data_IF_215429232902
#
_entry.id   IF_215429232902
#
_cell.length_a   1.000
_cell.length_b   1.000
_cell.length_c   1.000
_cell.angle_alpha   90.00
_cell.angle_beta   90.00
_cell.angle_gamma   90.00
#
_symmetry.space_group_name_H-M   'P 1'
#
loop_
_entity.id
_entity.type
_entity.pdbx_description
1 polymer ?
#
# COMPACT_ATOMS: atom_id res chain seq x y z
N UNK A 1 0.68 -48.94 -13.79
CA UNK A 1 0.06 -48.17 -14.62
C UNK A 1 -0.77 -48.28 -15.31
N UNK A 2 -1.38 -49.34 -15.75
CA UNK A 2 -2.80 -49.51 -16.45
C UNK A 2 -4.07 -49.02 -15.26
N UNK A 3 -3.93 -50.19 -14.29
CA UNK A 3 -4.83 -50.12 -13.28
C UNK A 3 -5.52 -49.15 -12.83
N UNK A 4 -4.64 -48.09 -13.02
CA UNK A 4 -5.83 -46.39 -12.57
C UNK A 4 -6.38 -46.28 -13.46
N UNK A 5 -5.89 -46.18 -14.85
CA UNK A 5 -6.32 -45.62 -16.23
C UNK A 5 -7.92 -46.94 -16.85
N UNK A 6 -7.82 -48.16 -16.28
CA UNK A 6 -8.47 -48.93 -16.93
C UNK A 6 -10.12 -48.56 -16.43
N UNK A 7 -10.77 -48.08 -15.02
CA UNK A 7 -11.86 -47.18 -14.88
C UNK A 7 -12.49 -46.75 -15.19
N UNK A 8 -11.71 -45.51 -15.50
CA UNK A 8 -12.17 -44.60 -16.44
C UNK A 8 -12.19 -44.63 -17.98
N UNK A 9 -11.16 -45.45 -18.25
CA UNK A 9 -11.44 -45.61 -19.93
C UNK A 9 -12.44 -47.08 -20.02
N UNK A 10 -13.02 -47.47 -19.77
CA UNK A 10 -13.79 -48.87 -19.54
C UNK A 10 -15.71 -47.96 -19.79
N UNK A 11 -15.39 -46.31 -18.46
CA UNK A 11 -16.54 -45.74 -18.11
C UNK A 11 -16.81 -45.06 -19.72
N UNK A 12 -15.59 -44.32 -20.28
CA UNK A 12 -15.60 -43.93 -21.81
C UNK A 12 -16.33 -44.71 -23.30
N UNK A 13 -16.45 -45.96 -22.95
CA UNK A 13 -16.47 -46.92 -24.03
C UNK A 13 -15.16 -47.34 -24.37
N UNK A 14 -13.83 -47.28 -24.06
CA UNK A 14 -12.87 -47.30 -24.75
C UNK A 14 -11.80 -49.13 -24.17
N UNK A 15 -11.57 -49.79 -25.10
CA UNK A 15 -11.10 -51.11 -24.71
C UNK A 15 -9.95 -51.05 -23.49
N UNK A 16 -10.28 -51.34 -22.56
CA UNK A 16 -9.12 -51.42 -21.38
C UNK A 16 -8.30 -52.66 -21.94
N UNK A 17 -8.51 -53.76 -22.63
CA UNK A 17 -7.77 -54.87 -23.79
C UNK A 17 -6.57 -54.56 -24.57
N UNK A 18 -6.53 -52.98 -25.26
CA UNK A 18 -5.93 -52.56 -26.22
C UNK A 18 -5.15 -51.66 -25.23
N UNK A 19 -3.62 -52.17 -25.53
CA UNK A 19 -2.89 -51.17 -24.66
C UNK A 19 -2.73 -49.59 -25.62
N UNK A 20 -2.65 -50.06 -26.96
CA UNK A 20 -2.77 -49.01 -27.56
C UNK A 20 -3.87 -47.54 -27.38
N UNK A 21 -4.88 -48.31 -27.09
CA UNK A 21 -6.38 -47.76 -27.48
C UNK A 21 -6.44 -46.87 -25.78
N UNK A 22 -5.62 -47.75 -24.64
CA UNK A 22 -5.66 -47.45 -23.63
C UNK A 22 -4.72 -45.92 -23.12
N UNK A 23 -3.18 -46.45 -23.92
CA UNK A 23 -2.56 -44.70 -24.18
C UNK A 23 -3.21 -44.07 -25.00
N UNK A 24 -3.94 -43.92 -25.98
CA UNK A 24 -4.56 -42.99 -26.71
C UNK A 24 -6.02 -42.33 -25.73
N UNK A 25 -6.20 -43.05 -24.80
CA UNK A 25 -7.30 -42.06 -23.71
C UNK A 25 -6.14 -41.58 -22.69
N UNK A 26 -5.64 -41.92 -22.05
CA UNK A 26 -4.24 -41.08 -21.65
C UNK A 26 -3.88 -40.24 -21.78
N UNK A 27 -3.21 -39.77 -22.83
CA UNK A 27 -3.00 -38.61 -23.64
C UNK A 27 -3.83 -37.53 -23.99
N UNK A 28 -5.27 -38.30 -24.55
CA UNK A 28 -6.15 -37.45 -24.88
C UNK A 28 -6.61 -36.67 -23.70
N UNK A 29 -6.91 -37.35 -22.44
CA UNK A 29 -6.97 -37.13 -20.97
C UNK A 29 -6.39 -35.73 -20.71
N UNK A 30 -4.75 -36.05 -20.85
CA UNK A 30 -3.80 -35.29 -20.52
C UNK A 30 -3.92 -33.82 -21.30
N UNK A 31 -4.68 -33.87 -22.66
CA UNK A 31 -4.56 -32.79 -23.27
C UNK A 31 -6.05 -31.99 -23.35
N UNK A 32 -7.01 -32.44 -22.44
CA UNK A 32 -8.23 -31.66 -22.07
C UNK A 32 -8.07 -31.16 -20.75
N UNK A 33 -7.06 -32.02 -19.70
CA UNK A 33 -6.63 -31.42 -18.51
C UNK A 33 -5.92 -30.57 -18.18
N UNK A 34 -4.21 -31.02 -19.11
CA UNK A 34 -3.08 -30.45 -18.61
C UNK A 34 -3.19 -29.61 -19.20
N UNK A 35 -3.14 -28.10 -18.42
CA UNK A 35 -2.37 -27.08 -18.79
C UNK A 35 -1.47 -26.15 -18.11
N UNK A 36 -0.53 -26.02 -19.03
CA UNK A 36 1.01 -25.72 -18.28
C UNK A 36 1.34 -24.66 -18.79
N UNK A 37 1.37 -23.41 -17.59
CA UNK A 37 1.90 -21.95 -18.15
C UNK A 37 3.39 -21.41 -17.43
N UNK A 38 4.34 -21.32 -18.59
CA UNK A 38 5.17 -20.72 -18.32
C UNK A 38 5.96 -19.79 -18.10
N UNK A 39 6.38 -18.91 -17.15
CA UNK A 39 6.95 -17.50 -16.83
C UNK A 39 7.99 -17.29 -17.17
N UNK A 40 8.68 -17.00 -18.35
CA UNK A 40 10.03 -16.65 -19.08
C UNK A 40 10.40 -15.18 -19.40
N UNK A 41 11.16 -14.89 -19.02
CA UNK A 41 12.13 -13.38 -19.02
C UNK A 41 12.61 -13.39 -20.36
N UNK A 42 11.79 -12.42 -21.29
CA UNK A 42 12.85 -12.49 -22.57
C UNK A 42 13.86 -12.36 -22.48
N UNK A 43 14.37 -11.12 -21.23
CA UNK A 43 15.86 -11.07 -21.34
C UNK A 43 17.02 -11.76 -20.95
N UNK A 44 17.87 -11.38 -22.11
CA UNK A 44 19.55 -12.23 -22.31
C UNK A 44 19.03 -13.63 -23.04
N UNK A 45 20.80 -13.98 -23.44
CA UNK A 45 20.33 -15.36 -24.34
C UNK A 45 19.72 -16.51 -23.71
N UNK A 46 19.45 -16.76 -22.35
CA UNK A 46 19.15 -17.92 -22.13
C UNK A 46 17.50 -18.43 -22.83
N UNK A 47 16.50 -17.30 -22.53
CA UNK A 47 15.25 -17.52 -23.44
C UNK A 47 15.30 -17.95 -24.59
N UNK A 48 16.04 -17.05 -25.44
CA UNK A 48 17.24 -17.77 -27.35
C UNK A 48 17.40 -19.50 -27.41
N UNK A 49 18.39 -19.44 -26.17
CA UNK A 49 18.58 -20.82 -26.07
C UNK A 49 17.33 -21.76 -25.86
N UNK A 50 16.63 -21.93 -24.92
CA UNK A 50 15.34 -22.50 -24.97
C UNK A 50 14.52 -22.28 -25.68
N UNK A 51 14.52 -21.51 -26.48
CA UNK A 51 13.23 -21.89 -27.39
C UNK A 51 13.88 -22.58 -29.05
N UNK A 52 15.99 -22.60 -28.74
CA UNK A 52 15.97 -23.51 -29.85
C UNK A 52 15.97 -24.91 -29.61
N UNK A 53 16.59 -25.10 -28.06
CA UNK A 53 16.34 -26.66 -27.43
C UNK A 53 15.26 -26.86 -27.36
N UNK A 54 14.10 -26.41 -27.31
CA UNK A 54 12.42 -26.89 -27.06
C UNK A 54 11.67 -26.46 -27.83
N UNK A 55 11.52 -26.56 -29.57
CA UNK A 55 10.75 -26.17 -30.55
C UNK A 55 9.19 -26.14 -30.21
N UNK A 56 8.61 -26.96 -29.04
CA UNK A 56 7.47 -27.10 -28.82
C UNK A 56 6.77 -26.03 -28.15
N UNK A 57 7.39 -25.50 -27.61
CA UNK A 57 7.32 -24.29 -27.10
C UNK A 57 6.77 -22.63 -27.55
N UNK A 58 7.38 -22.57 -28.99
CA UNK A 58 6.64 -21.97 -29.84
C UNK A 58 5.58 -22.58 -30.95
N UNK A 59 5.82 -23.77 -30.97
CA UNK A 59 4.95 -25.09 -32.33
C UNK A 59 3.31 -25.01 -31.33
N UNK A 60 3.40 -25.38 -29.94
CA UNK A 60 2.59 -26.29 -29.01
C UNK A 60 2.05 -25.43 -27.97
N UNK A 61 2.43 -24.09 -27.39
CA UNK A 61 1.66 -23.36 -26.57
C UNK A 61 1.38 -21.55 -27.12
N UNK A 62 0.36 -20.80 -26.62
CA UNK A 62 0.19 -19.74 -27.25
C UNK A 62 1.19 -18.72 -26.21
N UNK A 63 2.18 -18.11 -27.01
CA UNK A 63 2.75 -16.95 -26.54
C UNK A 63 1.94 -15.24 -26.27
N UNK A 64 2.01 -15.61 -25.01
CA UNK A 64 1.31 -14.58 -24.31
C UNK A 64 2.22 -13.24 -23.61
N UNK A 65 2.05 -12.17 -24.33
CA UNK A 65 3.71 -10.87 -24.13
C UNK A 65 3.02 -10.07 -23.25
N UNK A 66 3.90 -9.77 -22.28
CA UNK A 66 3.45 -9.08 -21.00
C UNK A 66 5.30 -7.61 -21.66
N UNK A 67 4.06 -6.89 -22.29
CA UNK A 67 5.56 -5.39 -21.97
C UNK A 67 5.18 -4.54 -21.43
N UNK A 68 5.57 -3.69 -21.54
CA UNK A 68 5.90 -2.51 -20.50
C UNK A 68 4.30 -1.93 -20.02
N UNK A 69 4.33 -1.68 -19.02
CA UNK A 69 2.82 -1.07 -18.60
C UNK A 69 2.50 0.45 -19.48
N UNK A 70 1.48 0.32 -20.38
CA UNK A 70 1.10 1.91 -21.02
C UNK A 70 0.64 3.05 -19.43
N UNK A 71 0.42 4.19 -20.30
CA UNK A 71 0.16 5.65 -18.86
C UNK A 71 -1.09 5.16 -18.35
N UNK A 72 -2.31 4.61 -19.69
CA UNK A 72 -3.33 3.90 -19.13
C UNK A 72 -3.39 2.96 -17.76
N UNK A 73 -2.76 2.20 -18.35
CA UNK A 73 -2.53 0.94 -16.65
C UNK A 73 -2.11 1.44 -15.89
N UNK A 74 -0.74 2.34 -15.73
CA UNK A 74 -0.13 2.86 -15.16
C UNK A 74 -1.14 3.93 -13.95
N UNK A 75 -1.76 4.34 -14.45
CA UNK A 75 -2.97 5.16 -13.63
C UNK A 75 -4.09 4.36 -13.60
N UNK A 76 -4.61 3.31 -14.51
CA UNK A 76 -5.61 2.70 -13.34
C UNK A 76 -5.15 1.72 -12.02
N UNK A 77 -3.66 1.55 -12.34
CA UNK A 77 -2.83 0.23 -10.94
C UNK A 77 -2.90 1.85 -9.56
N UNK A 78 -2.64 3.11 -10.42
CA UNK A 78 -2.93 3.81 -8.98
C UNK A 78 -4.16 4.29 -8.54
N UNK A 79 -4.79 4.41 -9.38
CA UNK A 79 -6.31 5.08 -8.94
C UNK A 79 -6.62 3.59 -8.00
N UNK A 80 -6.63 2.53 -8.31
CA UNK A 80 -7.33 1.10 -7.26
C UNK A 80 -6.42 1.04 -6.37
N UNK A 81 -5.12 1.58 -6.43
CA UNK A 81 -3.88 1.07 -5.30
C UNK A 81 -4.56 2.61 -4.25
N UNK A 82 -5.30 4.02 -4.54
CA UNK A 82 -5.23 5.12 -4.01
C UNK A 82 -6.92 5.79 -3.25
N UNK A 83 -7.81 3.70 -3.68
CA UNK A 83 -8.88 4.34 -3.57
C UNK A 83 -9.32 4.58 -1.91
N UNK A 84 -8.77 3.52 -1.32
CA UNK A 84 -8.51 3.06 0.32
C UNK A 84 -7.97 4.61 0.98
N UNK A 85 -7.40 5.43 0.56
CA UNK A 85 -6.67 6.80 1.02
C UNK A 85 -8.13 8.21 1.19
N UNK A 86 -7.78 8.22 1.94
CA UNK A 86 -9.02 10.13 2.30
C UNK A 86 -8.09 10.72 2.03
N UNK A 87 -8.25 11.49 1.04
CA UNK A 87 -7.75 12.40 -0.29
C UNK A 87 -8.94 13.34 -1.11
N UNK A 88 -8.88 14.46 -1.00
CA UNK A 88 -9.53 15.04 -2.22
C UNK A 88 -9.64 14.73 -3.97
N UNK A 89 -10.84 14.65 -4.32
CA UNK A 89 -10.39 13.84 -5.67
C UNK A 89 -9.67 14.95 -6.70
N UNK A 90 -9.42 16.09 -6.36
CA UNK A 90 -8.53 16.65 -7.58
C UNK A 90 -7.50 16.38 -7.06
N UNK A 91 -6.62 16.28 -5.88
CA UNK A 91 -5.46 15.99 -5.15
C UNK A 91 -5.35 14.66 -5.61
N UNK A 92 -5.81 13.36 -5.31
CA UNK A 92 -5.89 12.29 -6.13
C UNK A 92 -5.52 12.20 -7.55
N UNK A 93 -6.23 12.95 -8.83
CA UNK A 93 -5.69 13.32 -9.67
C UNK A 93 -4.20 13.75 -10.25
N UNK A 94 -3.67 14.60 -9.27
CA UNK A 94 -2.46 14.94 -9.50
C UNK A 94 -1.38 14.10 -8.67
N UNK A 95 -1.99 13.43 -7.81
CA UNK A 95 -0.86 12.36 -7.24
C UNK A 95 -0.57 10.92 -8.26
N UNK A 96 -1.76 10.61 -8.87
CA UNK A 96 -1.53 9.77 -9.86
C UNK A 96 -0.61 9.87 -10.96
N UNK A 97 -0.83 11.64 -11.59
CA UNK A 97 0.47 12.61 -12.54
C UNK A 97 1.62 12.22 -12.14
N UNK A 98 1.61 12.72 -11.00
CA UNK A 98 3.52 12.41 -10.42
C UNK A 98 3.88 10.92 -9.86
N UNK A 99 2.88 10.35 -9.93
CA UNK A 99 3.73 8.87 -9.93
C UNK A 99 3.84 8.20 -10.96
N UNK A 100 3.19 8.20 -12.21
CA UNK A 100 3.24 8.07 -13.46
C UNK A 100 4.17 8.60 -14.18
N UNK A 101 4.63 10.18 -14.04
CA UNK A 101 5.64 10.73 -14.20
C UNK A 101 6.68 10.15 -13.80
N UNK A 102 6.68 9.98 -12.42
CA UNK A 102 7.79 9.23 -12.08
C UNK A 102 8.89 8.05 -12.63
N UNK A 103 7.28 7.08 -12.64
CA UNK A 103 7.97 5.65 -13.06
C UNK A 103 8.10 5.96 -14.91
N UNK A 104 7.66 6.25 -15.60
CA UNK A 104 8.22 7.27 -17.36
C UNK A 104 9.28 7.91 -16.71
N UNK A 105 9.50 8.56 -16.21
CA UNK A 105 11.05 9.39 -15.79
C UNK A 105 11.93 8.31 -15.55
N UNK A 106 12.26 7.12 -14.92
CA UNK A 106 13.13 6.51 -14.48
C UNK A 106 13.06 5.45 -15.73
N UNK A 107 11.80 5.26 -16.17
CA UNK A 107 12.36 4.39 -17.64
C UNK A 107 13.32 5.08 -18.70
N UNK A 108 12.51 6.32 -18.74
CA UNK A 108 13.72 6.75 -19.79
C UNK A 108 15.41 7.14 -19.33
N UNK A 109 15.47 7.42 -18.26
CA UNK A 109 16.68 7.62 -17.23
C UNK A 109 17.82 6.10 -17.37
N UNK A 110 16.68 4.76 -17.32
CA UNK A 110 17.62 3.39 -18.30
C UNK A 110 18.65 3.64 -18.75
N UNK A 111 17.49 4.04 -20.29
CA UNK A 111 18.09 4.09 -21.27
C UNK A 111 19.05 4.86 -21.21
N UNK A 112 19.49 5.94 -21.00
CA UNK A 112 20.70 6.87 -20.71
C UNK A 112 21.66 6.44 -19.82
N UNK A 113 21.28 5.96 -18.77
CA UNK A 113 22.23 5.04 -18.52
C UNK A 113 22.84 3.92 -19.08
N UNK A 114 22.14 3.07 -19.41
CA UNK A 114 22.75 1.96 -20.51
C UNK A 114 23.46 2.64 -21.16
N UNK A 115 23.36 3.57 -21.89
CA UNK A 115 24.29 4.14 -23.01
C UNK A 115 25.45 4.92 -22.52
N UNK A 116 25.73 5.34 -21.33
CA UNK A 116 26.62 5.93 -20.72
C UNK A 116 27.82 5.49 -20.13
N UNK A 117 26.94 3.78 -19.24
CA UNK A 117 27.51 3.49 -18.19
C UNK A 117 27.59 2.00 -18.98
N UNK A 118 26.89 1.52 -19.97
CA UNK A 118 26.62 0.05 -20.62
C UNK A 118 25.81 -1.07 -19.69
N UNK A 119 25.50 -0.32 -18.42
CA UNK A 119 25.08 -1.21 -17.24
C UNK A 119 23.49 -1.44 -17.35
N UNK A 120 22.87 -2.42 -17.37
CA UNK A 120 21.18 -2.60 -17.38
C UNK A 120 20.95 -2.34 -16.18
N UNK A 121 19.54 -1.55 -16.14
CA UNK A 121 18.82 -0.76 -15.08
C UNK A 121 17.57 -1.53 -15.23
N UNK A 122 16.57 -2.75 -14.79
CA UNK A 122 14.94 -3.04 -15.31
C UNK A 122 14.29 -1.98 -14.30
N UNK A 123 13.48 -1.21 -14.99
CA UNK A 123 12.53 -0.98 -14.76
C UNK A 123 11.15 -1.90 -14.81
N UNK A 124 10.09 -2.82 -13.81
CA UNK A 124 9.35 -3.39 -13.48
C UNK A 124 8.25 -3.48 -12.76
N UNK A 125 7.05 -3.38 -13.02
CA UNK A 125 5.73 -3.37 -12.27
C UNK A 125 5.90 -2.80 -11.36
N UNK A 126 6.51 -4.27 -10.27
CA UNK A 126 6.60 -4.19 -9.21
C UNK A 126 6.97 -2.89 -8.38
N UNK A 127 8.05 -2.59 -8.99
CA UNK A 127 9.10 -1.13 -8.58
C UNK A 127 8.11 -0.10 -8.07
N UNK A 128 7.36 -0.38 -9.84
CA UNK A 128 5.89 1.14 -9.45
C UNK A 128 5.13 0.72 -8.15
N UNK A 129 4.49 -0.48 -7.85
CA UNK A 129 3.85 -0.79 -6.52
C UNK A 129 4.24 -0.77 -5.37
N UNK A 130 5.82 -0.78 -5.71
CA UNK A 130 6.36 -0.36 -4.28
C UNK A 130 6.59 1.10 -3.78
N UNK A 131 6.42 2.17 -5.46
CA UNK A 131 6.52 3.09 -4.90
C UNK A 131 5.08 3.87 -4.34
N UNK A 132 3.95 3.42 -5.03
CA UNK A 132 2.49 3.84 -4.24
C UNK A 132 2.40 3.00 -2.92
N UNK A 133 2.90 1.93 -2.48
CA UNK A 133 2.96 1.51 -0.98
C UNK A 133 3.44 2.35 -0.23
N UNK A 134 5.03 3.12 -0.48
CA UNK A 134 6.07 3.57 0.08
C UNK A 134 5.09 4.86 0.68
N UNK A 135 4.52 5.22 -0.64
CA UNK A 135 3.54 6.73 -0.95
C UNK A 135 2.54 6.42 0.36
N UNK A 136 1.68 5.61 0.03
CA UNK A 136 0.28 5.22 1.19
C UNK A 136 1.50 5.12 2.48
N UNK A 137 2.26 4.52 3.22
CA UNK A 137 2.75 4.49 4.14
C UNK A 137 3.52 6.04 4.85
N UNK A 138 4.14 6.19 4.27
CA UNK A 138 4.73 7.66 4.41
C UNK A 138 3.44 9.04 4.61
N UNK A 139 2.72 8.85 3.77
CA UNK A 139 1.43 10.05 3.88
C UNK A 139 0.84 9.17 5.40
N UNK A 140 0.37 7.96 5.74
CA UNK A 140 0.04 7.70 6.69
C UNK A 140 0.87 7.98 7.89
N UNK A 141 1.83 7.71 8.12
CA UNK A 141 3.13 8.11 9.47
C UNK A 141 2.85 9.41 9.77
N UNK A 142 2.83 10.67 8.12
CA UNK A 142 2.75 11.55 8.41
C UNK A 142 1.64 12.59 8.67
N UNK A 143 0.52 12.09 8.72
CA UNK A 143 -0.71 12.08 9.17
C UNK A 143 -0.17 12.02 10.74
N UNK A 144 -0.40 10.85 11.12
CA UNK A 144 -0.25 10.61 12.82
C UNK A 144 0.44 11.35 13.47
N UNK A 145 1.92 11.85 12.49
CA UNK A 145 2.65 12.58 13.01
C UNK A 145 2.08 14.32 13.64
N UNK A 146 1.52 14.40 12.18
CA UNK A 146 1.22 15.80 12.23
C UNK A 146 -0.47 15.85 13.31
N UNK A 147 -1.05 14.98 12.78
CA UNK A 147 -2.13 14.90 14.85
C UNK A 147 -1.93 15.16 15.55
N UNK A 148 -0.76 14.03 16.29
CA UNK A 148 -0.27 14.13 17.29
C UNK A 148 0.07 15.06 17.60
N UNK A 149 0.83 16.18 17.13
CA UNK A 149 1.29 17.17 17.47
C UNK A 149 0.61 18.16 17.13
N UNK A 150 -0.70 18.25 16.77
CA UNK A 150 -2.26 19.24 16.64
C UNK A 150 -2.94 19.17 18.08
N UNK A 151 -2.39 17.85 18.82
CA UNK A 151 -3.51 17.08 19.62
C UNK A 151 -2.70 17.69 21.13
N UNK A 152 -1.66 17.64 21.07
CA UNK A 152 -0.07 18.40 21.80
C UNK A 152 -1.02 19.54 22.28
N UNK A 153 -1.19 20.04 21.01
CA UNK A 153 -1.41 21.77 21.18
C UNK A 153 -2.82 22.09 21.74
N UNK A 154 -3.64 21.25 21.18
CA UNK A 154 -5.40 21.26 21.68
C UNK A 154 -5.59 20.90 23.04
N UNK A 155 -4.95 20.07 23.56
CA UNK A 155 -4.48 19.94 25.01
C UNK A 155 -3.88 20.90 26.07
N UNK A 156 -2.75 21.45 25.54
CA UNK A 156 -2.19 22.37 25.61
C UNK A 156 -2.87 23.87 25.72
N UNK A 157 -3.46 24.10 24.63
CA UNK A 157 -4.44 25.15 25.04
C UNK A 157 -5.43 25.54 26.40
N UNK A 158 -5.93 23.99 25.63
CA UNK A 158 -7.59 23.71 27.18
C UNK A 158 -7.16 23.65 28.53
N UNK A 159 -5.94 23.19 28.93
CA UNK A 159 -5.43 23.59 30.16
C UNK A 159 -5.06 25.17 30.19
N UNK A 160 -4.39 26.21 29.57
CA UNK A 160 -4.14 27.22 29.80
C UNK A 160 -5.59 28.11 30.08
N UNK A 161 -6.73 27.40 28.89
CA UNK A 161 -8.04 28.10 29.04
C UNK A 161 -8.56 27.78 30.87
N UNK A 162 -8.40 26.67 30.89
CA UNK A 162 -8.92 25.97 32.23
C UNK A 162 -8.24 27.22 33.36
N UNK A 163 -6.88 26.91 33.08
CA UNK A 163 -6.54 28.02 34.58
C UNK A 163 -6.52 29.72 34.26
N UNK A 164 -7.19 29.47 33.08
CA UNK A 164 -7.20 31.30 33.02
C UNK A 164 -8.35 31.60 33.32
N UNK A 165 -9.47 30.61 33.74
CA UNK A 165 -11.23 30.60 33.90
C UNK A 165 -10.62 30.26 35.61
N UNK A 166 -9.89 29.68 36.02
CA UNK A 166 -9.28 29.35 37.08
C UNK A 166 -9.02 30.44 37.99
N UNK A 167 -8.11 31.23 37.55
CA UNK A 167 -7.49 32.54 37.94
C UNK A 167 -8.42 34.06 38.13
N UNK A 168 -9.29 33.86 37.18
CA UNK A 168 -10.55 34.96 36.99
C UNK A 168 -11.59 34.86 38.70
N UNK A 169 -11.59 33.72 38.83
CA UNK A 169 -12.29 32.86 39.87
C UNK A 169 -11.97 33.41 41.33
N UNK A 170 -10.70 33.19 41.11
CA UNK A 170 -9.64 33.41 42.47
C UNK A 170 -10.03 34.72 42.79
N UNK A 171 -9.78 35.44 41.72
CA UNK A 171 -9.85 37.24 41.97
C UNK A 171 -10.93 37.83 42.26
N UNK A 172 -12.26 37.18 41.64
CA UNK A 172 -13.02 37.81 42.09
C UNK A 172 -13.54 37.29 43.58
N UNK A 173 -12.98 35.83 44.18
CA UNK A 173 -13.20 35.71 45.25
C UNK A 173 -12.40 36.72 46.04
N UNK A 174 -10.87 37.21 46.32
CA UNK A 174 -10.30 38.16 46.57
C UNK A 174 -10.52 39.39 46.97
N UNK A 175 -10.93 39.83 45.73
CA UNK A 175 -11.78 41.25 45.67
C UNK A 175 -13.14 41.36 46.88
N UNK A 176 -14.18 39.85 46.88
CA UNK A 176 -15.28 39.82 47.95
C UNK A 176 -14.60 40.13 49.14
N UNK A 177 -13.23 38.94 49.37
CA UNK A 177 -13.04 38.90 50.90
C UNK A 177 -11.93 39.96 51.57
N UNK A 178 -11.81 41.11 50.50
CA UNK A 178 -11.14 42.43 51.12
C UNK A 178 -11.41 43.06 51.97
N UNK A 179 -12.61 43.76 51.62
CA UNK A 179 -14.01 44.37 52.63
C UNK A 179 -14.13 43.44 54.12
N UNK A 180 -14.59 42.29 54.08
CA UNK A 180 -14.32 41.30 55.30
C UNK A 180 -13.14 41.04 56.07
N UNK A 181 -12.33 40.97 56.00
CA UNK A 181 -10.94 40.98 56.17
C UNK A 181 -10.52 42.60 57.03
N UNK A 182 -10.63 43.74 56.39
CA UNK A 182 -11.07 44.93 56.77
C UNK A 182 -11.93 45.16 58.17
N UNK A 183 -13.14 44.60 57.97
CA UNK A 183 -14.11 44.37 59.26
C UNK A 183 -13.37 43.65 60.69
N UNK A 184 -13.18 42.65 60.04
CA UNK A 184 -12.31 41.34 60.96
C UNK A 184 -10.95 42.24 61.90
N UNK A 185 -10.30 43.02 61.06
CA UNK A 185 -8.98 43.91 61.69
C UNK A 185 -9.83 44.38 62.45
N UNK A 186 -10.61 45.57 62.26
CA UNK A 186 -10.66 46.58 63.32
C UNK A 186 -11.53 45.74 64.38
N UNK A 187 -12.49 44.57 64.27
CA UNK A 187 -12.92 44.15 65.26
C UNK A 187 -11.89 43.65 66.50
N UNK A 188 -10.78 42.87 65.66
CA UNK A 188 -9.71 42.53 66.83
C UNK A 188 -8.62 43.29 67.42
N UNK A 189 -8.64 44.91 66.80
CA UNK A 189 -8.03 45.40 67.23
C UNK A 189 -8.96 46.25 68.34
N UNK A 190 -10.20 46.29 68.17
CA UNK A 190 -10.89 46.71 69.46
C UNK A 190 -10.58 46.11 70.30
N UNK A 191 -11.01 44.90 70.04
CA UNK A 191 -10.91 43.51 71.27
C UNK A 191 -9.59 43.67 72.19
N UNK A 192 -8.22 43.92 71.63
CA UNK A 192 -7.13 44.31 71.94
C UNK A 192 -6.83 45.31 72.89
N UNK A 193 -7.80 46.50 72.68
CA UNK A 193 -7.82 47.73 73.42
C UNK A 193 -8.53 47.57 74.68
N UNK A 194 -9.65 46.39 74.64
CA UNK A 194 -10.13 46.10 75.44
C UNK A 194 -9.80 44.78 76.63
N UNK A 195 -8.49 44.50 76.06
CA UNK A 195 -8.14 43.31 77.17
C UNK A 195 -6.19 44.15 77.37
N UNK A 196 -5.57 45.26 77.22
CA UNK A 196 -4.87 46.10 77.48
C UNK A 196 -5.75 47.02 78.72
#
# INVERSE_FOLDING_TARGET
MNEALEPAATASGVNAGNSAELYNFFVSRCRTNLHIVLALSPIGEAFRRRLRMFPSLVNCCTIDWFAEWPDEALRSVADYFLVDIELPAQVKVGIVDVCVGMQESVSALTRDFLQSLRRYYYVTPTSYLELLNTFKKLLNNKRVEVMTMKQRYDNGLTKLMETAEQVEKMQVELEALQPLLKVATIETDALLETIS
#
